data_IF_862276552234
#
_entry.id   IF_862276552234
#
_cell.length_a   1.000
_cell.length_b   1.000
_cell.length_c   1.000
_cell.angle_alpha   90.00
_cell.angle_beta   90.00
_cell.angle_gamma   90.00
#
_symmetry.space_group_name_H-M   'P 1'
#
loop_
_entity.id
_entity.type
_entity.pdbx_description
1 polymer ?
#
# COMPACT_ATOMS: atom_id res chain seq x y z
N UNK A 1 -5.24 56.85 21.73
CA UNK A 1 -5.60 56.23 20.52
C UNK A 1 -4.82 54.86 19.83
N UNK A 2 -3.02 54.93 20.05
CA UNK A 2 -2.50 54.02 18.97
C UNK A 2 -2.35 52.78 20.42
N UNK A 3 -2.67 53.33 22.01
CA UNK A 3 -2.83 51.90 23.03
C UNK A 3 -3.82 51.19 22.95
N UNK A 4 -5.01 51.02 22.14
CA UNK A 4 -5.98 50.02 22.58
C UNK A 4 -6.02 49.11 20.96
N UNK A 5 -4.76 49.71 20.05
CA UNK A 5 -5.03 48.47 19.11
C UNK A 5 -4.02 47.76 18.98
N UNK A 6 -2.78 48.34 20.20
CA UNK A 6 -1.66 46.88 20.36
C UNK A 6 -2.31 45.63 21.14
N UNK A 7 -2.86 46.12 22.31
CA UNK A 7 -3.35 45.26 23.49
C UNK A 7 -4.60 43.87 22.44
N UNK A 8 -5.64 44.50 21.01
CA UNK A 8 -6.27 43.68 20.73
C UNK A 8 -5.01 42.87 19.71
N UNK A 9 -4.57 43.24 19.18
CA UNK A 9 -3.33 42.34 18.25
C UNK A 9 -2.70 41.42 18.85
N UNK A 10 -1.96 41.62 20.08
CA UNK A 10 -1.10 40.89 20.93
C UNK A 10 -2.10 39.87 21.76
N UNK A 11 -3.40 40.47 21.95
CA UNK A 11 -4.58 39.25 22.30
C UNK A 11 -4.98 38.21 21.10
N UNK A 12 -5.39 38.51 19.41
CA UNK A 12 -5.56 37.98 18.82
C UNK A 12 -3.81 36.91 18.25
N UNK A 13 -2.88 37.28 18.93
CA UNK A 13 -1.62 36.21 18.28
C UNK A 13 -2.05 35.19 19.72
N UNK A 14 -1.83 35.92 20.78
CA UNK A 14 -2.11 34.98 21.76
C UNK A 14 -3.27 33.94 22.06
N UNK A 15 -4.63 34.26 21.51
CA UNK A 15 -5.54 33.07 20.75
C UNK A 15 -5.05 32.20 19.65
N UNK A 16 -4.37 32.63 18.48
CA UNK A 16 -3.90 32.37 17.29
C UNK A 16 -2.62 31.06 18.00
N UNK A 17 -2.11 31.00 19.06
CA UNK A 17 -1.20 30.20 19.76
C UNK A 17 -1.66 29.39 20.55
N UNK A 18 -2.97 29.71 20.77
CA UNK A 18 -3.69 28.59 21.76
C UNK A 18 -4.64 27.47 20.83
N UNK A 19 -4.83 27.60 19.31
CA UNK A 19 -5.70 27.24 18.18
C UNK A 19 -4.21 26.21 17.46
N UNK A 20 -3.11 26.46 17.77
CA UNK A 20 -1.68 25.83 17.48
C UNK A 20 -1.28 24.31 18.17
N UNK A 21 -2.46 23.55 18.52
CA UNK A 21 -1.99 23.23 20.10
C UNK A 21 -2.70 20.88 19.82
N UNK A 22 -3.49 21.06 18.74
CA UNK A 22 -3.46 19.50 18.06
C UNK A 22 -2.55 18.59 17.90
N UNK A 23 -1.03 18.29 18.31
CA UNK A 23 -0.48 17.37 17.55
C UNK A 23 -1.15 16.68 16.86
N UNK A 24 -1.49 17.01 15.46
CA UNK A 24 -2.24 16.18 14.62
C UNK A 24 -1.11 15.29 14.00
N UNK A 25 -1.13 14.23 14.92
CA UNK A 25 -0.89 13.03 14.69
C UNK A 25 -1.01 12.71 13.34
N UNK A 26 -0.13 13.19 11.57
CA UNK A 26 -0.16 12.84 10.52
C UNK A 26 0.19 11.54 10.21
N UNK A 27 -0.87 10.70 10.32
CA UNK A 27 -1.01 9.53 9.84
C UNK A 27 -0.01 9.51 8.30
N UNK A 28 0.58 8.80 8.00
CA UNK A 28 2.08 8.63 7.14
C UNK A 28 1.00 7.44 5.66
N UNK A 29 0.70 8.41 4.75
CA UNK A 29 0.29 7.53 3.27
C UNK A 29 2.01 7.07 2.55
N UNK A 30 1.50 5.54 2.25
CA UNK A 30 3.03 4.96 1.65
C UNK A 30 2.60 4.18 0.60
N UNK A 31 2.81 4.67 -0.66
CA UNK A 31 2.33 4.14 -2.37
C UNK A 31 3.93 3.26 -2.41
N UNK A 32 3.37 1.92 -2.84
CA UNK A 32 4.65 1.03 -2.81
C UNK A 32 3.93 0.39 -4.53
N UNK A 33 4.97 -0.28 -5.10
CA UNK A 33 4.69 -0.93 -5.97
C UNK A 33 5.02 -2.80 -6.10
N UNK A 34 4.27 -3.83 -5.99
CA UNK A 34 4.48 -4.91 -5.43
C UNK A 34 6.21 -5.31 -6.47
N UNK A 35 6.14 -6.21 -5.77
CA UNK A 35 7.87 -6.75 -5.85
C UNK A 35 8.87 -5.79 -5.07
N UNK A 36 8.55 -4.94 -5.01
CA UNK A 36 9.74 -3.44 -3.96
C UNK A 36 9.90 -4.12 -2.41
N UNK A 37 10.62 -3.39 -1.88
CA UNK A 37 11.55 -3.14 -0.79
C UNK A 37 10.41 -1.85 0.32
N UNK A 38 10.08 -2.16 1.24
CA UNK A 38 9.17 -0.58 1.79
C UNK A 38 10.15 -0.62 3.51
N UNK A 39 10.19 0.63 3.76
CA UNK A 39 10.63 0.77 4.71
C UNK A 39 9.72 1.45 5.87
N UNK A 40 8.64 1.30 6.42
CA UNK A 40 8.17 2.33 7.23
C UNK A 40 8.73 2.85 8.54
N UNK A 41 8.94 3.92 8.81
CA UNK A 41 9.06 4.73 9.46
C UNK A 41 8.71 4.71 10.90
N UNK A 42 9.27 4.66 12.29
CA UNK A 42 8.84 4.80 13.42
C UNK A 42 9.43 6.18 14.06
N UNK A 43 9.13 7.37 14.01
CA UNK A 43 9.14 8.57 14.14
C UNK A 43 9.47 9.08 15.40
N UNK A 44 9.15 7.73 16.76
CA UNK A 44 9.14 8.33 18.46
C UNK A 44 10.23 7.18 18.23
N UNK A 45 10.81 6.60 17.94
CA UNK A 45 11.70 5.07 18.43
C UNK A 45 13.23 5.87 19.21
N UNK A 46 13.08 5.12 20.24
CA UNK A 46 14.34 4.74 20.65
C UNK A 46 15.21 4.14 20.46
N UNK A 47 16.65 4.61 20.58
CA UNK A 47 17.50 4.14 20.01
C UNK A 47 17.88 2.78 20.35
N UNK A 48 17.49 1.70 21.02
CA UNK A 48 17.83 0.07 21.23
C UNK A 48 16.57 -0.92 20.31
N UNK A 49 15.22 0.29 20.30
CA UNK A 49 13.84 -0.38 19.98
C UNK A 49 13.49 -1.35 20.63
N UNK A 50 14.02 -1.56 21.97
CA UNK A 50 13.51 -2.54 23.33
C UNK A 50 11.67 -2.11 23.71
N UNK A 51 11.62 -0.98 23.24
CA UNK A 51 10.13 -0.16 23.47
C UNK A 51 9.62 -0.24 22.41
N UNK A 52 9.83 -0.80 20.93
CA UNK A 52 9.17 -0.77 20.10
C UNK A 52 8.41 -1.69 19.68
N UNK A 53 7.21 -2.07 19.96
CA UNK A 53 5.75 -2.68 19.00
C UNK A 53 5.41 -2.24 17.44
N UNK A 54 5.37 -3.25 16.15
CA UNK A 54 4.61 -2.97 15.40
C UNK A 54 3.68 -3.64 15.26
N UNK A 55 2.33 -3.34 15.09
CA UNK A 55 0.87 -4.19 14.68
C UNK A 55 0.85 -3.76 13.23
N UNK A 56 0.08 -4.81 12.95
CA UNK A 56 -0.38 -4.95 11.67
C UNK A 56 -1.98 -4.89 11.92
N UNK A 57 -2.60 -4.10 10.74
CA UNK A 57 -4.16 -4.68 10.70
C UNK A 57 -4.49 -4.73 9.01
N UNK A 58 -4.64 -6.13 8.53
CA UNK A 58 -5.16 -5.87 7.04
C UNK A 58 -6.48 -5.03 6.91
N UNK A 59 -7.25 -4.95 7.75
CA UNK A 59 -8.79 -4.23 7.61
C UNK A 59 -9.15 -3.65 8.81
N UNK A 60 -9.93 -2.82 9.11
CA UNK A 60 -10.01 -2.22 10.85
C UNK A 60 -10.75 -3.34 11.33
N UNK A 61 -11.53 -4.25 10.92
CA UNK A 61 -12.17 -5.26 12.12
C UNK A 61 -11.26 -6.62 12.00
N UNK A 62 -10.22 -6.50 11.10
CA UNK A 62 -9.68 -7.81 11.23
C UNK A 62 -8.62 -8.25 12.47
N UNK A 63 -8.28 -8.76 13.27
CA UNK A 63 -7.49 -8.87 14.66
C UNK A 63 -6.06 -8.15 14.19
N UNK A 64 -5.77 -7.31 14.97
CA UNK A 64 -4.22 -6.89 15.26
C UNK A 64 -3.40 -8.16 15.10
N UNK A 65 -2.42 -7.88 14.56
CA UNK A 65 -1.36 -8.85 14.39
C UNK A 65 -0.08 -8.10 14.82
N UNK A 66 0.39 -8.52 15.98
CA UNK A 66 1.99 -7.78 16.40
C UNK A 66 3.41 -8.72 15.08
N UNK A 67 3.41 -7.40 14.97
CA UNK A 67 4.65 -8.03 13.85
C UNK A 67 6.24 -8.13 14.85
N UNK A 68 6.75 -7.09 15.07
CA UNK A 68 7.72 -6.93 15.93
C UNK A 68 6.81 -6.54 17.69
N UNK A 69 7.42 -7.58 18.60
CA UNK A 69 7.21 -6.86 19.90
C UNK A 69 8.60 -6.81 20.88
N UNK A 70 8.70 -5.97 21.63
CA UNK A 70 9.42 -5.28 22.35
C UNK A 70 10.86 -5.38 21.52
N UNK A 71 11.30 -4.76 20.30
CA UNK A 71 11.93 -4.90 19.38
C UNK A 71 12.25 -6.52 18.73
N UNK A 72 11.92 -7.64 19.40
CA UNK A 72 12.14 -8.77 18.91
C UNK A 72 10.96 -9.23 17.72
N UNK A 73 11.22 -9.84 16.65
CA UNK A 73 10.64 -9.71 15.19
C UNK A 73 9.63 -11.21 16.10
N UNK A 74 8.41 -11.35 16.51
CA UNK A 74 7.32 -12.93 16.24
C UNK A 74 7.52 -13.65 15.35
N UNK A 75 7.80 -14.85 15.42
CA UNK A 75 8.39 -16.10 14.54
C UNK A 75 6.60 -16.73 13.94
N UNK A 76 5.56 -16.40 14.36
CA UNK A 76 4.31 -17.22 13.90
C UNK A 76 3.90 -15.72 12.95
N UNK A 77 4.34 -14.73 12.93
CA UNK A 77 3.87 -13.51 12.45
C UNK A 77 3.63 -14.03 10.40
N UNK A 78 2.61 -14.51 9.89
CA UNK A 78 2.82 -14.24 8.36
C UNK A 78 3.72 -13.37 8.40
N UNK A 79 4.69 -14.05 7.28
CA UNK A 79 6.00 -12.88 6.84
C UNK A 79 6.77 -12.74 7.24
N UNK A 80 7.04 -13.57 8.24
CA UNK A 80 8.45 -13.60 9.30
C UNK A 80 9.56 -13.37 8.50
N UNK A 81 9.82 -14.37 7.33
CA UNK A 81 10.90 -14.02 6.42
C UNK A 81 11.06 -13.08 6.04
N UNK A 82 10.59 -11.89 5.35
CA UNK A 82 10.13 -10.86 4.93
C UNK A 82 10.97 -9.74 5.81
N UNK A 83 10.16 -9.61 6.97
CA UNK A 83 10.41 -8.70 7.69
C UNK A 83 11.85 -8.36 8.52
N UNK A 84 12.38 -7.14 8.78
CA UNK A 84 13.39 -6.55 9.37
C UNK A 84 12.95 -5.61 9.97
N UNK A 85 13.47 -5.52 11.11
CA UNK A 85 13.81 -4.42 12.11
C UNK A 85 15.15 -3.40 11.53
N UNK A 86 15.03 -2.07 10.71
CA UNK A 86 15.85 -1.14 11.21
C UNK A 86 16.66 -0.56 12.21
N UNK A 87 17.75 -0.09 12.08
CA UNK A 87 18.73 0.27 13.92
C UNK A 87 18.12 1.57 14.28
N UNK A 88 17.49 1.89 13.68
CA UNK A 88 16.29 3.21 14.12
C UNK A 88 14.61 2.77 14.22
N UNK A 89 14.35 1.41 14.34
CA UNK A 89 13.24 1.04 15.28
C UNK A 89 11.92 0.67 13.41
N UNK A 90 12.39 0.93 12.31
CA UNK A 90 11.59 1.07 11.18
C UNK A 90 11.71 -0.52 10.89
N UNK A 91 10.14 -0.61 10.35
CA UNK A 91 9.92 -1.65 9.65
C UNK A 91 10.20 -1.93 8.27
N UNK A 92 10.98 -2.85 7.97
CA UNK A 92 11.32 -3.19 6.17
C UNK A 92 10.27 -4.26 5.96
N UNK A 93 10.03 -4.16 4.74
CA UNK A 93 9.11 -5.36 4.41
C UNK A 93 9.93 -5.62 2.77
N UNK A 94 10.27 -6.62 2.75
CA UNK A 94 11.01 -7.83 1.53
C UNK A 94 9.74 -7.56 0.78
N UNK A 95 10.05 -7.86 -0.37
CA UNK A 95 9.40 -8.05 -2.05
C UNK A 95 7.55 -8.38 -1.53
N UNK A 96 7.49 -7.18 -1.51
CA UNK A 96 5.90 -6.27 -0.94
C UNK A 96 4.94 -7.12 -2.08
N UNK A 97 3.93 -7.61 -1.43
CA UNK A 97 2.46 -8.50 -2.31
C UNK A 97 1.27 -7.64 -2.18
N UNK A 98 0.34 -7.60 -3.06
CA UNK A 98 -1.02 -7.38 -2.58
C UNK A 98 -1.55 -7.89 -1.46
N UNK A 99 -0.94 -8.44 -0.59
CA UNK A 99 -1.56 -8.85 0.72
C UNK A 99 -1.18 -8.01 1.72
N UNK A 100 0.07 -7.11 1.07
CA UNK A 100 0.70 -6.37 2.12
C UNK A 100 0.03 -5.00 2.55
N UNK A 101 -0.95 -4.11 2.14
CA UNK A 101 -1.53 -3.00 2.20
C UNK A 101 -2.14 -3.37 2.99
N UNK A 102 -2.20 -1.85 3.89
CA UNK A 102 -2.89 -2.34 5.20
C UNK A 102 -2.57 -1.31 6.21
N UNK A 103 -2.90 -1.53 7.41
CA UNK A 103 -2.50 -0.39 8.30
C UNK A 103 -1.38 -0.79 9.61
N UNK A 104 -0.76 -0.50 9.39
CA UNK A 104 0.80 -0.41 10.75
C UNK A 104 1.08 0.48 11.36
N UNK A 105 1.42 0.19 12.74
CA UNK A 105 1.36 1.01 13.66
C UNK A 105 2.78 0.88 14.40
N UNK A 106 3.48 1.89 14.64
CA UNK A 106 4.87 1.43 15.66
C UNK A 106 3.91 2.28 16.92
N UNK A 107 3.99 1.41 17.55
CA UNK A 107 3.98 1.96 19.57
C UNK A 107 5.28 2.05 20.18
N UNK A 108 5.53 2.68 20.65
CA UNK A 108 6.77 3.27 21.89
C UNK A 108 6.16 2.75 23.67
N UNK A 109 7.10 2.16 24.13
CA UNK A 109 6.67 1.95 25.64
C UNK A 109 8.18 2.55 26.59
N UNK A 110 7.79 4.01 26.53
CA UNK A 110 8.53 4.41 28.00
C UNK A 110 8.25 4.18 29.43
N UNK A 111 8.78 3.82 30.10
CA UNK A 111 8.60 3.60 31.67
C UNK A 111 7.45 3.25 31.95
N UNK A 112 7.22 1.48 30.77
CA UNK A 112 6.16 0.83 30.83
C UNK A 112 4.61 1.44 30.62
N UNK A 113 4.20 3.43 30.07
CA UNK A 113 3.13 3.94 29.57
C UNK A 113 3.79 4.16 28.21
N UNK A 114 2.27 3.91 27.27
CA UNK A 114 2.25 4.07 25.86
C UNK A 114 2.83 5.18 25.53
N UNK A 115 3.48 5.62 24.70
CA UNK A 115 3.55 6.80 24.15
C UNK A 115 2.64 7.34 23.18
N UNK A 116 3.12 8.01 21.83
CA UNK A 116 2.41 8.43 20.76
C UNK A 116 2.33 7.58 19.58
N UNK A 117 1.46 6.94 18.73
CA UNK A 117 1.99 5.52 18.00
C UNK A 117 2.29 6.67 16.65
N UNK A 118 2.84 6.02 15.60
CA UNK A 118 3.27 5.85 14.37
C UNK A 118 2.32 5.62 13.63
N UNK A 119 1.48 6.10 12.64
CA UNK A 119 0.84 5.45 11.83
C UNK A 119 1.23 5.05 10.95
N UNK A 120 0.99 4.16 10.01
CA UNK A 120 1.16 4.24 8.59
C UNK A 120 0.05 3.08 8.02
N UNK A 121 -0.68 4.04 6.51
CA UNK A 121 -1.42 3.70 5.88
C UNK A 121 -0.45 3.01 4.10
N UNK A 122 -0.11 1.83 4.07
CA UNK A 122 0.43 1.02 2.90
C UNK A 122 -0.80 0.49 2.08
N UNK A 123 -0.15 1.25 0.43
CA UNK A 123 -0.84 1.16 -0.56
C UNK A 123 -0.04 0.34 -1.13
N UNK A 124 -0.82 -1.01 -2.07
CA UNK A 124 0.22 -1.27 -2.80
C UNK A 124 -0.60 -1.37 -4.46
N UNK A 125 0.36 -0.94 -5.48
CA UNK A 125 0.12 -0.97 -6.59
C UNK A 125 0.57 -2.09 -7.65
N UNK A 126 -0.07 -2.98 -8.04
CA UNK A 126 -0.03 -4.05 -8.57
C UNK A 126 -0.30 -4.34 -9.83
N UNK A 127 0.18 -4.44 -11.02
CA UNK A 127 0.30 -4.71 -13.05
C UNK A 127 0.31 -6.10 -12.60
N UNK A 128 -1.15 -6.78 -13.16
CA UNK A 128 -1.28 -7.99 -13.74
C UNK A 128 -2.06 -7.56 -15.41
N UNK A 129 -1.31 -8.84 -16.30
CA UNK A 129 -1.59 -8.81 -17.61
C UNK A 129 -2.86 -10.21 -17.80
N UNK A 130 -3.27 -9.84 -18.74
CA UNK A 130 -4.42 -10.91 -19.52
C UNK A 130 -3.80 -12.04 -20.02
N UNK A 131 -2.26 -11.75 -20.40
CA UNK A 131 -1.56 -12.85 -20.81
C UNK A 131 -0.85 -13.26 -19.59
N UNK A 132 -1.21 -14.40 -18.88
CA UNK A 132 -1.54 -14.71 -17.65
C UNK A 132 0.09 -15.33 -17.64
N UNK A 133 1.12 -15.68 -18.78
CA UNK A 133 2.38 -16.83 -18.57
C UNK A 133 3.60 -15.67 -18.95
N UNK A 134 4.29 -15.89 -17.63
CA UNK A 134 5.62 -15.65 -17.88
C UNK A 134 5.81 -16.61 -18.91
N UNK A 135 6.39 -15.97 -19.89
CA UNK A 135 7.20 -16.61 -21.27
C UNK A 135 5.59 -17.12 -22.21
N UNK A 136 4.88 -16.74 -22.90
CA UNK A 136 4.28 -17.37 -24.61
C UNK A 136 4.29 -15.71 -25.26
N UNK A 137 5.24 -16.31 -25.93
CA UNK A 137 5.17 -16.15 -27.20
C UNK A 137 4.52 -15.04 -27.96
N UNK A 138 4.43 -13.63 -27.60
CA UNK A 138 4.05 -12.17 -28.05
C UNK A 138 4.25 -12.80 -29.80
N UNK A 139 2.93 -13.05 -30.59
CA UNK A 139 2.69 -12.86 -32.07
C UNK A 139 2.46 -11.46 -31.84
N UNK A 140 2.73 -10.58 -33.09
CA UNK A 140 2.24 -9.38 -33.86
C UNK A 140 0.67 -9.67 -34.16
N UNK A 141 -0.38 -8.59 -33.72
CA UNK A 141 -1.72 -8.81 -33.78
C UNK A 141 -2.96 -9.16 -33.11
N UNK A 142 -1.68 -9.48 -31.75
CA UNK A 142 -2.77 -10.05 -30.51
C UNK A 142 -2.93 -8.97 -29.70
N UNK A 143 -4.21 -9.06 -28.94
CA UNK A 143 -4.60 -7.60 -27.83
C UNK A 143 -4.08 -8.29 -27.01
N UNK A 144 -3.48 -7.23 -26.05
CA UNK A 144 -3.28 -7.35 -24.52
C UNK A 144 -4.27 -6.58 -23.68
N UNK A 145 -4.36 -6.93 -22.57
CA UNK A 145 -4.78 -6.25 -21.40
C UNK A 145 -4.47 -5.73 -20.32
N UNK A 146 -4.05 -4.93 -20.30
CA UNK A 146 -3.08 -5.09 -18.74
C UNK A 146 -3.74 -3.96 -17.69
N UNK A 147 -3.61 -5.05 -16.25
CA UNK A 147 -4.34 -4.44 -15.34
C UNK A 147 -3.46 -3.81 -14.20
N UNK A 148 -4.01 -2.05 -13.85
CA UNK A 148 -3.20 -2.14 -12.89
C UNK A 148 -4.28 -1.35 -11.69
N UNK A 149 -4.04 -2.12 -10.92
CA UNK A 149 -4.94 -2.04 -9.32
C UNK A 149 -3.90 -1.56 -8.18
N UNK A 150 -4.66 -0.39 -7.88
CA UNK A 150 -4.54 -0.11 -6.50
C UNK A 150 -5.10 -1.22 -5.36
N UNK A 151 -4.44 -1.60 -4.29
CA UNK A 151 -5.01 -1.92 -3.23
C UNK A 151 -5.06 -0.58 -2.18
N UNK A 152 -5.55 -0.53 -1.54
CA UNK A 152 -5.66 0.87 -0.22
C UNK A 152 -6.12 0.83 0.40
N UNK A 153 -5.75 0.48 1.92
CA UNK A 153 -5.96 0.89 2.92
C UNK A 153 -7.02 1.61 3.38
N UNK A 154 -8.55 1.72 3.48
CA UNK A 154 -9.16 3.18 3.56
C UNK A 154 -9.75 2.62 4.91
N UNK A 155 -10.56 3.49 5.71
CA UNK A 155 -11.16 3.23 6.70
C UNK A 155 -12.90 2.41 6.16
N UNK A 156 -13.38 1.79 7.28
CA UNK A 156 -14.38 0.78 6.56
C UNK A 156 -15.89 1.48 6.08
N UNK A 157 -16.18 0.98 5.24
CA UNK A 157 -17.53 2.04 4.47
C UNK A 157 -17.05 3.21 3.80
N UNK A 158 -16.00 3.57 3.71
CA UNK A 158 -15.52 4.09 2.14
C UNK A 158 -15.11 3.69 1.03
N UNK A 159 -16.10 3.72 -0.12
CA UNK A 159 -15.50 3.04 -1.31
C UNK A 159 -14.33 3.55 -1.49
N UNK A 160 -13.92 2.65 -2.18
CA UNK A 160 -12.42 3.06 -2.89
C UNK A 160 -12.65 4.18 -3.80
N UNK A 161 -13.65 4.74 -4.65
CA UNK A 161 -13.93 5.75 -5.73
C UNK A 161 -13.93 6.86 -4.54
N UNK A 162 -14.74 6.63 -3.78
CA UNK A 162 -14.76 8.06 -2.46
C UNK A 162 -13.61 8.58 -1.66
N UNK A 163 -12.70 7.66 -1.59
CA UNK A 163 -11.27 7.78 -0.76
C UNK A 163 -10.10 8.39 -1.78
N UNK A 164 -10.49 7.52 -3.15
CA UNK A 164 -9.61 8.71 -4.10
C UNK A 164 -9.65 9.38 -4.84
N UNK A 165 -11.06 10.09 -4.73
CA UNK A 165 -11.26 11.19 -4.76
C UNK A 165 -11.04 12.35 -3.52
N UNK A 166 -11.30 12.21 -1.92
CA UNK A 166 -10.88 12.69 -1.24
C UNK A 166 -9.73 13.11 -0.88
N UNK A 167 -8.71 12.12 -1.14
CA UNK A 167 -7.13 12.20 -0.82
C UNK A 167 -6.69 12.66 -2.06
N UNK A 168 -7.62 13.05 -3.38
CA UNK A 168 -6.62 13.78 -4.48
C UNK A 168 -5.47 12.64 -5.29
N UNK A 169 -5.93 11.50 -4.70
CA UNK A 169 -5.12 10.07 -5.43
C UNK A 169 -5.71 9.80 -7.60
N UNK A 170 -4.63 9.81 -7.94
CA UNK A 170 -5.23 9.64 -8.94
C UNK A 170 -4.03 8.13 -9.68
N UNK A 171 -4.94 7.16 -10.92
CA UNK A 171 -4.20 6.39 -11.41
C UNK A 171 -3.74 6.70 -12.85
N UNK A 172 -2.67 6.51 -13.86
CA UNK A 172 -2.64 6.46 -14.85
C UNK A 172 -1.57 5.83 -15.60
N UNK A 173 -1.93 6.02 -16.92
CA UNK A 173 -0.84 5.28 -17.66
C UNK A 173 0.36 6.24 -18.53
N UNK A 174 1.51 5.68 -18.64
CA UNK A 174 2.14 6.70 -19.16
C UNK A 174 3.41 5.63 -20.33
N UNK A 175 3.43 6.41 -21.56
CA UNK A 175 4.03 5.79 -22.61
C UNK A 175 5.55 5.73 -22.06
N UNK A 176 6.35 5.01 -22.96
CA UNK A 176 8.07 4.95 -23.28
C UNK A 176 8.36 6.28 -22.96
N UNK A 177 7.81 7.37 -23.71
CA UNK A 177 8.07 8.43 -23.34
C UNK A 177 8.14 9.41 -22.38
N UNK A 178 7.03 8.87 -21.39
CA UNK A 178 7.26 9.44 -20.12
C UNK A 178 5.80 10.80 -20.45
N UNK A 179 5.23 10.66 -21.27
CA UNK A 179 4.08 11.09 -21.68
C UNK A 179 2.71 10.12 -20.85
N UNK A 180 2.28 11.53 -20.49
CA UNK A 180 0.73 10.30 -19.80
C UNK A 180 -0.26 10.36 -20.63
N UNK A 181 -0.84 9.02 -21.16
CA UNK A 181 -1.70 8.75 -22.05
C UNK A 181 -3.02 8.67 -21.49
N UNK A 182 -3.92 9.31 -23.24
CA UNK A 182 -5.11 10.01 -22.94
C UNK A 182 -6.33 8.55 -23.00
N UNK A 183 -7.50 9.28 -22.87
CA UNK A 183 -8.22 7.99 -23.25
C UNK A 183 -9.01 8.00 -24.66
N UNK A 184 -8.79 9.25 -25.39
CA UNK A 184 -9.13 9.90 -26.26
C UNK A 184 -7.51 8.96 -27.52
N UNK A 185 -6.49 8.70 -27.06
CA UNK A 185 -5.75 8.00 -27.56
C UNK A 185 -6.26 6.93 -28.48
N UNK A 186 -6.06 6.79 -30.19
CA UNK A 186 -6.48 5.87 -30.85
C UNK A 186 -5.79 4.54 -30.40
N UNK A 187 -4.53 4.83 -30.07
CA UNK A 187 -3.93 3.05 -29.67
C UNK A 187 -4.34 2.16 -28.87
N UNK A 188 -4.88 3.25 -27.76
CA UNK A 188 -4.94 2.45 -26.41
C UNK A 188 -6.53 2.77 -25.80
N UNK A 189 -7.22 1.73 -25.39
CA UNK A 189 -7.88 1.34 -25.19
C UNK A 189 -7.83 1.75 -23.58
N UNK A 190 -8.35 2.90 -23.09
CA UNK A 190 -8.23 3.29 -21.33
C UNK A 190 -9.62 3.05 -21.03
N UNK A 191 -9.81 2.33 -20.00
CA UNK A 191 -11.01 2.95 -19.07
C UNK A 191 -10.51 2.50 -17.87
N UNK A 192 -11.03 3.23 -16.72
CA UNK A 192 -11.11 2.72 -15.35
C UNK A 192 -12.42 2.21 -14.95
N UNK A 193 -12.88 0.97 -14.16
CA UNK A 193 -14.08 0.38 -13.86
C UNK A 193 -14.47 0.99 -12.33
N UNK A 194 -13.13 1.01 -11.61
CA UNK A 194 -13.35 2.13 -10.26
C UNK A 194 -11.98 2.90 -10.23
N UNK A 195 -12.04 3.88 -9.70
CA UNK A 195 -10.69 4.83 -9.77
C UNK A 195 -9.43 3.73 -8.78
N UNK A 196 -9.78 2.67 -8.35
CA UNK A 196 -8.37 1.99 -8.01
C UNK A 196 -8.26 1.08 -9.00
N UNK A 197 -8.93 1.02 -10.57
CA UNK A 197 -8.24 -0.22 -11.22
C UNK A 197 -8.50 0.51 -12.96
N UNK A 198 -6.74 0.83 -13.29
CA UNK A 198 -7.35 1.41 -14.46
C UNK A 198 -6.59 0.24 -15.36
N UNK A 199 -7.15 0.45 -16.68
CA UNK A 199 -6.85 -0.70 -17.62
C UNK A 199 -6.51 -0.18 -19.38
N UNK A 200 -5.82 -0.87 -19.33
CA UNK A 200 -4.70 -0.27 -20.97
C UNK A 200 -5.11 -1.76 -21.80
N UNK A 201 -6.18 -1.87 -23.14
CA UNK A 201 -6.19 -2.60 -24.10
C UNK A 201 -5.17 -2.19 -25.00
N UNK A 202 -4.70 -2.80 -25.65
CA UNK A 202 -3.89 -2.31 -26.85
C UNK A 202 -3.82 -4.03 -27.71
N UNK A 203 -3.73 -3.79 -29.21
CA UNK A 203 -3.19 -4.94 -30.02
C UNK A 203 -1.32 -4.91 -30.69
N UNK A 204 -0.62 -5.44 -29.91
CA UNK A 204 1.14 -5.55 -30.18
C UNK A 204 1.31 -5.73 -31.52
N UNK A 205 2.06 -4.63 -31.77
CA UNK A 205 2.95 -4.42 -33.20
C UNK A 205 4.35 -4.97 -32.93
N UNK A 206 4.34 -5.89 -34.39
CA UNK A 206 6.08 -6.06 -34.72
C UNK A 206 7.10 -4.52 -33.93
N UNK A 207 6.87 -3.52 -33.73
CA UNK A 207 7.49 -2.19 -33.22
C UNK A 207 7.58 -2.17 -32.39
N UNK A 208 6.63 -2.77 -31.54
CA UNK A 208 6.32 -2.91 -29.96
C UNK A 208 7.72 -3.73 -28.82
N UNK A 209 8.52 -4.57 -29.50
CA UNK A 209 9.28 -5.34 -28.69
C UNK A 209 10.35 -4.31 -28.19
N UNK A 210 10.29 -4.73 -26.69
CA UNK A 210 10.65 -3.65 -25.47
C UNK A 210 10.01 -2.66 -25.38
N UNK A 211 8.61 -2.00 -25.84
CA UNK A 211 8.10 -1.40 -25.56
C UNK A 211 7.39 -1.49 -23.95
N UNK A 212 7.78 -0.60 -23.47
CA UNK A 212 7.32 -0.21 -21.71
C UNK A 212 6.11 0.79 -21.50
N UNK A 213 4.98 0.26 -21.07
CA UNK A 213 3.72 0.74 -20.56
C UNK A 213 4.03 1.02 -18.75
N UNK A 214 4.34 2.16 -18.21
CA UNK A 214 4.05 2.48 -16.93
C UNK A 214 2.97 2.70 -16.36
N UNK A 215 1.81 2.09 -15.57
CA UNK A 215 1.27 2.76 -14.74
C UNK A 215 1.74 3.51 -13.44
N UNK A 216 1.46 4.63 -13.10
CA UNK A 216 2.12 5.59 -11.86
C UNK A 216 0.35 5.71 -11.58
N UNK A 217 1.01 6.01 -10.18
CA UNK A 217 -0.04 6.63 -8.46
C UNK A 217 0.09 8.30 -8.25
N UNK A 218 -0.66 9.02 -8.52
CA UNK A 218 -0.19 10.36 -7.49
C UNK A 218 -1.10 10.33 -6.45
N UNK A 219 -0.50 11.14 -5.13
CA UNK A 219 -1.17 11.68 -4.45
C UNK A 219 -0.88 13.16 -3.97
N UNK A 220 -1.90 13.86 -4.38
CA UNK A 220 -2.23 15.52 -4.19
C UNK A 220 -1.00 15.88 -5.37
N UNK A 221 -0.95 15.35 -6.39
CA UNK A 221 -0.41 15.53 -7.50
C UNK A 221 1.15 15.46 -7.90
N UNK A 222 1.35 14.49 -7.28
CA UNK A 222 2.86 13.94 -6.82
C UNK A 222 3.01 12.82 -6.97
N UNK A 223 3.97 12.61 -7.99
CA UNK A 223 4.02 10.88 -8.13
C UNK A 223 4.51 10.07 -7.12
N UNK A 224 3.98 9.27 -6.61
CA UNK A 224 4.55 8.33 -5.28
C UNK A 224 5.25 7.13 -5.75
N UNK A 225 4.36 6.19 -7.01
CA UNK A 225 4.89 5.11 -7.16
C UNK A 225 4.35 4.82 -8.61
N UNK A 226 5.29 3.59 -9.12
CA UNK A 226 4.69 3.52 -10.30
C UNK A 226 5.31 1.84 -10.73
N UNK A 227 4.85 1.40 -11.32
CA UNK A 227 5.00 0.05 -11.75
C UNK A 227 4.92 0.06 -13.73
N UNK A 228 6.13 -0.78 -13.95
CA UNK A 228 6.14 -0.90 -15.88
C UNK A 228 5.94 -2.74 -16.12
N UNK A 229 5.05 -2.50 -17.20
CA UNK A 229 5.08 -3.47 -18.08
C UNK A 229 6.10 -3.59 -19.88
N UNK A 230 6.86 -4.28 -19.66
CA UNK A 230 7.82 -4.49 -20.69
C UNK A 230 7.56 -5.41 -21.51
N UNK A 231 7.08 -5.30 -23.16
CA UNK A 231 6.51 -6.33 -23.84
C UNK A 231 7.80 -6.91 -24.24
N UNK A 232 7.83 -8.71 -24.08
CA UNK A 232 9.05 -9.51 -24.59
C UNK A 232 9.05 -9.98 -25.75
N UNK A 233 9.39 -9.55 -26.80
CA UNK A 233 9.68 -10.64 -28.13
C UNK A 233 10.14 -12.01 -28.16
N UNK A 234 9.95 -12.52 -29.07
CA UNK A 234 10.91 -14.07 -28.67
C UNK A 234 11.48 -13.58 -30.08
N UNK A 235 13.04 -13.16 -29.91
CA UNK A 235 14.52 -13.53 -30.52
C UNK A 235 14.09 -15.52 -31.39
N UNK A 236 13.93 -15.49 -32.04
CA UNK A 236 14.30 -16.46 -33.05
C UNK A 236 16.17 -17.04 -32.66
N UNK A 237 15.96 -17.67 -31.83
CA UNK A 237 17.27 -18.68 -32.17
C UNK A 237 17.70 -18.86 -33.40
N UNK A 238 18.48 -18.13 -33.82
CA UNK A 238 18.98 -18.90 -34.96
C UNK A 238 19.29 -20.06 -34.78
N UNK A 239 19.05 -21.03 -35.75
CA UNK A 239 19.48 -22.21 -35.39
C UNK A 239 20.78 -22.44 -36.59
N UNK A 240 22.29 -21.92 -35.60
CA UNK A 240 23.20 -22.06 -36.73
C UNK A 240 23.26 -23.61 -36.73
N UNK A 241 22.62 -23.71 -38.32
CA UNK A 241 23.05 -24.99 -39.09
C UNK A 241 24.26 -25.31 -38.76
N UNK A 242 24.53 -26.41 -38.27
CA UNK A 242 25.85 -27.19 -38.33
C UNK A 242 25.61 -27.90 -39.31
N UNK A 243 26.37 -27.30 -40.60
CA UNK A 243 27.35 -28.27 -41.56
C UNK A 243 27.91 -29.41 -41.51
N UNK A 244 27.43 -30.62 -41.42
CA UNK A 244 27.92 -31.67 -41.08
C UNK A 244 29.22 -32.15 -41.74
N UNK A 245 30.56 -31.96 -41.36
CA UNK A 245 31.49 -32.73 -42.03
C UNK A 245 31.66 -33.93 -41.95
N UNK A 246 31.25 -34.62 -42.78
CA UNK A 246 31.35 -36.48 -43.03
C UNK A 246 33.33 -36.67 -42.98
N UNK A 247 33.12 -37.32 -41.56
CA UNK A 247 34.33 -38.17 -42.28
C UNK A 247 34.36 -39.46 -40.99
N UNK A 248 34.37 -40.30 -42.07
CA UNK A 248 34.41 -41.79 -41.61
C UNK A 248 35.92 -42.07 -41.16
N UNK A 249 35.77 -43.14 -39.96
CA UNK A 249 36.32 -44.15 -40.05
C UNK A 249 36.55 -45.16 -39.04
N UNK A 250 35.98 -46.38 -38.59
CA UNK A 250 36.53 -47.09 -37.84
C UNK A 250 37.69 -47.17 -36.55
N UNK A 251 37.39 -47.58 -35.33
CA UNK A 251 38.16 -49.05 -34.96
C UNK A 251 37.21 -49.50 -33.34
N UNK A 252 36.88 -51.06 -33.86
CA UNK A 252 37.06 -51.94 -32.66
C UNK A 252 36.11 -51.92 -31.17
N UNK A 253 35.12 -52.61 -30.72
CA UNK A 253 35.10 -52.95 -29.85
C UNK A 253 35.75 -54.15 -28.74
N UNK A 254 36.39 -54.74 -27.93
CA UNK A 254 34.60 -54.72 -27.20
C UNK A 254 34.48 -54.74 -25.29
N UNK A 255 33.34 -55.06 -24.96
CA UNK A 255 33.29 -56.09 -23.39
C UNK A 255 33.04 -55.26 -22.52
N UNK A 256 32.66 -55.14 -21.49
CA UNK A 256 31.49 -56.19 -20.82
C UNK A 256 30.30 -56.26 -19.87
N UNK A 257 29.41 -56.97 -20.18
CA UNK A 257 28.09 -57.27 -19.84
C UNK A 257 27.94 -57.45 -18.33
N UNK A 258 26.83 -57.14 -17.82
CA UNK A 258 25.89 -57.68 -16.77
C UNK A 258 24.17 -57.11 -16.83
N UNK A 259 23.86 -58.10 -16.76
CA UNK A 259 22.29 -58.43 -16.90
C UNK A 259 21.56 -58.88 -15.76
N UNK A 260 20.46 -58.26 -15.18
CA UNK A 260 19.19 -59.07 -14.80
C UNK A 260 18.36 -58.59 -13.62
N UNK A 261 17.20 -58.22 -14.33
CA UNK A 261 15.81 -58.41 -13.87
C UNK A 261 15.41 -58.53 -12.17
N UNK A 262 14.57 -57.66 -12.00
CA UNK A 262 13.15 -57.87 -11.59
C UNK A 262 13.07 -58.82 -10.07
N UNK A 263 12.76 -57.49 -8.71
CA UNK A 263 10.98 -58.17 -8.57
C UNK A 263 10.00 -57.01 -7.43
N UNK A 264 9.33 -56.69 -7.32
CA UNK A 264 8.19 -55.71 -6.36
C UNK A 264 8.22 -56.54 -4.98
N UNK A 265 8.19 -56.29 -4.50
CA UNK A 265 6.51 -56.27 -3.68
C UNK A 265 6.02 -54.77 -2.98
N UNK A 266 4.87 -55.48 -2.78
CA UNK A 266 3.66 -54.40 -2.11
C UNK A 266 3.31 -54.11 -0.72
N UNK A 267 3.16 -52.84 -0.17
CA UNK A 267 2.18 -53.10 1.34
C UNK A 267 1.77 -51.57 2.01
N UNK A 268 0.55 -51.85 1.56
CA UNK A 268 -0.52 -50.98 1.76
C UNK A 268 -0.18 -50.30 3.61
N UNK A 269 -1.14 -49.34 4.51
CA UNK A 269 -0.55 -48.86 5.31
C UNK A 269 -2.02 -47.89 5.76
N UNK A 270 -2.72 -47.95 6.21
CA UNK A 270 -4.13 -46.75 6.56
C UNK A 270 -3.69 -46.63 8.15
N UNK A 271 -4.21 -44.98 8.30
CA UNK A 271 -4.19 -44.72 9.34
C UNK A 271 -5.49 -43.39 9.19
N UNK A 272 -5.93 -43.23 10.60
CA UNK A 272 -7.35 -42.51 10.84
C UNK A 272 -7.49 -40.85 10.63
N UNK A 273 -9.07 -40.56 10.04
CA UNK A 273 -9.36 -39.39 10.50
C UNK A 273 -10.24 -39.28 11.90
N UNK A 274 -10.00 -38.29 12.64
CA UNK A 274 -10.64 -38.02 13.76
C UNK A 274 -10.96 -36.67 13.86
N UNK A 275 -11.82 -36.39 13.46
CA UNK A 275 -12.94 -34.87 13.39
C UNK A 275 -13.25 -34.76 15.03
N UNK A 276 -13.02 -33.43 15.46
CA UNK A 276 -13.20 -32.52 17.08
C UNK A 276 -14.17 -31.44 16.30
N UNK A 277 -15.99 -31.88 16.80
CA UNK A 277 -16.67 -30.35 16.92
C UNK A 277 -16.51 -29.83 18.11
N UNK A 278 -16.65 -28.37 17.48
CA UNK A 278 -16.70 -27.41 18.51
C UNK A 278 -18.10 -26.59 18.76
N UNK A 279 -18.60 -26.54 19.46
CA UNK A 279 -19.88 -25.70 20.21
C UNK A 279 -19.84 -24.46 20.06
N UNK A 280 -20.40 -23.99 19.65
CA UNK A 280 -20.93 -22.60 19.74
C UNK A 280 -21.51 -22.48 21.50
N UNK A 281 -20.91 -21.30 22.12
CA UNK A 281 -21.15 -20.67 23.62
C UNK A 281 -21.33 -19.29 23.07
N UNK A 282 -22.80 -18.71 23.29
CA UNK A 282 -22.95 -16.69 23.49
C UNK A 282 -22.80 -16.61 24.59
N UNK A 283 -22.14 -15.45 24.72
CA UNK A 283 -21.86 -14.75 26.04
C UNK A 283 -22.03 -13.16 25.36
N UNK A 284 -22.99 -12.87 26.43
CA UNK A 284 -23.69 -11.53 26.37
C UNK A 284 -22.26 -10.24 26.85
N UNK A 285 -22.44 -9.34 25.71
CA UNK A 285 -21.82 -8.04 26.32
C UNK A 285 -22.55 -6.84 26.54
N UNK A 286 -22.20 -6.68 28.07
CA UNK A 286 -23.26 -5.25 28.81
C UNK A 286 -22.38 -4.28 28.02
N UNK A 287 -23.18 -3.06 27.60
CA UNK A 287 -23.22 -1.76 26.74
C UNK A 287 -22.64 -0.94 27.94
N UNK A 288 -21.47 -0.39 27.66
CA UNK A 288 -20.82 1.20 28.32
C UNK A 288 -21.21 1.63 27.15
N UNK A 289 -21.94 3.03 28.25
CA UNK A 289 -21.99 4.51 26.80
C UNK A 289 -21.47 4.93 25.77
N UNK A 290 -21.31 5.68 24.64
CA UNK A 290 -20.53 6.23 23.67
C UNK A 290 -20.21 7.95 24.30
N UNK A 291 -19.18 7.89 24.06
CA UNK A 291 -18.37 8.98 24.59
C UNK A 291 -18.18 10.12 23.70
N UNK A 292 -19.29 10.19 22.45
CA UNK A 292 -19.30 10.97 21.36
C UNK A 292 -20.05 11.86 21.24
N UNK A 293 -21.17 12.03 22.45
CA UNK A 293 -22.05 13.57 23.11
C UNK A 293 -21.35 14.84 23.32
N UNK A 294 -20.47 14.39 24.10
CA UNK A 294 -19.45 15.79 25.09
C UNK A 294 -18.72 16.27 24.04
N UNK A 295 -18.42 15.85 22.98
CA UNK A 295 -17.71 16.21 21.94
C UNK A 295 -18.49 17.40 20.87
N UNK A 296 -19.55 17.37 20.47
CA UNK A 296 -20.57 18.05 20.13
C UNK A 296 -21.07 19.48 20.92
N UNK A 297 -20.87 19.09 21.87
CA UNK A 297 -21.68 20.19 22.72
C UNK A 297 -20.80 21.02 22.86
N UNK A 298 -19.33 20.83 23.27
CA UNK A 298 -17.92 21.62 23.37
C UNK A 298 -17.91 22.60 22.00
N UNK A 299 -18.21 21.75 20.88
CA UNK A 299 -18.08 22.80 19.34
C UNK A 299 -18.72 23.78 19.20
N UNK A 300 -19.98 23.30 19.06
CA UNK A 300 -21.27 24.46 18.97
C UNK A 300 -21.22 25.98 20.08
N UNK A 301 -21.26 25.83 21.67
CA UNK A 301 -20.60 26.49 22.25
C UNK A 301 -19.52 27.43 22.25
N UNK A 302 -18.74 26.74 21.25
CA UNK A 302 -17.19 27.62 20.98
C UNK A 302 -17.78 28.65 19.93
N UNK A 303 -18.51 28.27 18.59
CA UNK A 303 -18.63 28.50 17.53
C UNK A 303 -20.07 29.61 17.99
N UNK A 304 -20.59 29.44 19.05
CA UNK A 304 -21.63 30.45 19.17
C UNK A 304 -20.77 31.70 20.08
N UNK A 305 -20.00 31.64 20.35
CA UNK A 305 -19.00 32.65 21.15
C UNK A 305 -18.44 33.71 20.37
N UNK A 306 -17.52 32.96 19.31
CA UNK A 306 -17.46 33.44 18.24
C UNK A 306 -17.62 34.37 17.06
N UNK A 307 -18.94 34.38 17.29
CA UNK A 307 -20.10 34.78 16.52
C UNK A 307 -20.28 35.76 17.30
N UNK A 308 -20.91 35.89 18.94
CA UNK A 308 -21.06 36.65 19.75
C UNK A 308 -19.88 38.09 19.84
N UNK A 309 -18.56 37.21 19.42
CA UNK A 309 -17.41 38.16 19.75
C UNK A 309 -16.94 38.63 18.60
N UNK A 310 -17.72 38.45 17.26
CA UNK A 310 -17.23 39.46 15.96
C UNK A 310 -18.83 40.07 16.23
N UNK A 311 -19.46 39.87 16.15
CA UNK A 311 -20.66 41.06 16.07
C UNK A 311 -20.55 42.00 17.08
N UNK A 312 -20.12 41.98 18.61
CA UNK A 312 -19.60 42.92 19.73
C UNK A 312 -18.21 43.63 19.25
N UNK A 313 -17.35 43.27 18.26
CA UNK A 313 -16.08 43.90 17.35
C UNK A 313 -17.05 44.68 16.02
N UNK A 314 -18.04 44.16 15.74
CA UNK A 314 -18.77 45.19 14.70
C UNK A 314 -19.61 46.65 15.16
N UNK A 315 -20.39 46.16 16.50
CA UNK A 315 -20.79 46.82 17.22
C UNK A 315 -19.81 48.03 17.71
N UNK A 316 -18.96 47.76 18.42
CA UNK A 316 -17.39 48.85 19.05
C UNK A 316 -17.15 50.02 17.74
N UNK A 317 -16.64 49.16 16.24
CA UNK A 317 -16.45 49.71 15.60
C UNK A 317 -17.48 50.69 14.77
N UNK A 318 -18.86 50.48 15.10
CA UNK A 318 -19.76 51.23 14.65
C UNK A 318 -20.24 52.31 15.40
N UNK A 319 -20.13 52.39 16.58
CA UNK A 319 -19.70 53.38 17.76
C UNK A 319 -18.85 54.27 17.70
N UNK A 320 -17.23 54.32 16.97
CA UNK A 320 -16.29 54.78 16.71
C UNK A 320 -16.81 55.79 15.59
N UNK A 321 -17.27 55.02 14.54
CA UNK A 321 -17.48 56.13 13.54
C UNK A 321 -18.40 57.12 13.95
N UNK A 322 -19.30 57.32 15.17
CA UNK A 322 -20.45 58.18 15.45
C UNK A 322 -20.21 59.30 16.59
N UNK A 323 -19.14 59.46 16.67
CA UNK A 323 -17.99 60.32 17.39
C UNK A 323 -17.17 61.29 16.84
N UNK A 324 -17.05 61.44 15.58
CA UNK A 324 -16.53 62.68 14.58
C UNK A 324 -17.97 63.72 14.42
#
# INVERSE_FOLDING_TARGET
MADECDLCLLGLIFLSSLLSGSSEVNDAHVFISSGQNVRLSCNNALHDCNSTTWIYNRFRDSAAVELINSGIKKKDAERHERLSLGSNCSLNINNITEEDYGFYICRQYVNKQQGTDARVFLHVLHLSSSSSSSQTEISAGRSVTLFCQLYPYSYAGVSCDDWIRSEGIELFWVNQAGVKLKISDSRYQISASDHCNITLTTTLLNEDHNREWRCSVTHRDRVQSSVTYTVKSSAQDKTTTAVIPVHNTNSQNPSTTNTHKTKAPDSTTLIPVSSSNSETTSRRTTAAAPTQVIVIVVGASFALLILALIIWLIHKKSRCQKSD
#
